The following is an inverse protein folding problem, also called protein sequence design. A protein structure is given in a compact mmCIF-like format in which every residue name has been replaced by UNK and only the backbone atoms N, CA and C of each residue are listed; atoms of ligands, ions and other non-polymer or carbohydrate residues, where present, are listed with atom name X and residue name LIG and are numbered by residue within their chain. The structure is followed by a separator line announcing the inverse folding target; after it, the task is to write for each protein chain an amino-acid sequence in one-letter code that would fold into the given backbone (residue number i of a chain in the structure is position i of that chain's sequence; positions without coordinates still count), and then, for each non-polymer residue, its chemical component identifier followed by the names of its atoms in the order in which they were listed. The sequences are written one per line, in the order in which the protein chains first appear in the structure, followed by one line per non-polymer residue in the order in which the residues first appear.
data_IF_706924709721
#
_entry.id   IF_706924709721
#
_cell.length_a   1.000
_cell.length_b   1.000
_cell.length_c   1.000
_cell.angle_alpha   90.00
_cell.angle_beta   90.00
_cell.angle_gamma   90.00
#
_symmetry.space_group_name_H-M   'P 1'
#
loop_
_entity.id
_entity.type
_entity.pdbx_description
1 polymer ?
#
# COMPACT_ATOMS: atom_id res chain seq x y z
N UNK A 1 2.37 5.27 -24.63
CA UNK A 1 1.89 5.73 -23.50
C UNK A 1 1.85 4.92 -22.28
N UNK A 2 1.90 5.26 -21.04
CA UNK A 2 1.94 4.64 -19.70
C UNK A 2 0.54 4.21 -19.56
N UNK A 3 0.09 2.84 -19.71
CA UNK A 3 -1.42 2.79 -19.09
C UNK A 3 -1.20 2.43 -17.88
N UNK A 4 -1.94 3.36 -17.43
CA UNK A 4 -2.61 3.32 -15.72
C UNK A 4 -3.67 2.50 -15.44
N UNK A 5 -3.01 1.25 -15.44
CA UNK A 5 -3.68 -0.19 -14.95
C UNK A 5 -3.90 -0.22 -13.32
N UNK A 6 -3.57 0.78 -12.27
CA UNK A 6 -3.81 0.71 -11.25
C UNK A 6 -5.22 0.91 -10.93
N UNK A 7 -6.13 -0.07 -11.45
CA UNK A 7 -7.37 0.24 -10.82
C UNK A 7 -7.67 -0.32 -9.39
N UNK A 8 -7.87 0.17 -8.36
CA UNK A 8 -8.51 -0.46 -7.47
C UNK A 8 -8.89 -1.33 -7.42
N UNK A 9 -9.05 -2.91 -6.97
CA UNK A 9 -9.78 -3.88 -7.29
C UNK A 9 -10.85 -4.21 -5.96
N UNK A 10 -10.89 -3.32 -5.12
CA UNK A 10 -12.12 -2.62 -4.65
C UNK A 10 -12.59 -1.32 -4.52
N UNK A 11 -14.16 -0.72 -4.76
CA UNK A 11 -14.36 0.46 -5.03
C UNK A 11 -14.31 1.15 -3.55
N UNK A 12 -14.18 2.04 -3.35
CA UNK A 12 -14.06 2.89 -2.05
C UNK A 12 -12.57 2.24 -0.97
N UNK A 13 -11.83 1.63 -1.69
CA UNK A 13 -10.59 1.15 -0.41
C UNK A 13 -9.59 2.01 -0.66
N UNK A 14 -9.96 3.18 -1.87
CA UNK A 14 -9.21 4.29 -2.53
C UNK A 14 -8.32 5.28 -0.71
N UNK A 15 -9.60 5.50 -0.13
CA UNK A 15 -9.43 6.72 0.87
C UNK A 15 -8.59 5.75 2.49
N UNK A 16 -8.74 4.06 2.30
CA UNK A 16 -7.84 3.43 4.17
C UNK A 16 -6.50 3.35 3.44
N UNK A 17 -6.63 3.06 1.59
CA UNK A 17 -4.84 2.64 1.36
C UNK A 17 -4.20 3.44 1.21
N UNK A 18 -4.75 5.09 0.76
CA UNK A 18 -3.75 6.38 1.28
C UNK A 18 -3.88 6.03 2.28
N UNK A 19 -4.44 6.48 3.73
CA UNK A 19 -4.02 6.69 5.16
C UNK A 19 -2.80 5.10 5.39
N UNK A 20 -3.26 4.14 5.09
CA UNK A 20 -1.78 3.22 5.63
C UNK A 20 -0.41 3.35 4.57
N UNK A 21 -0.77 4.02 3.60
CA UNK A 21 0.52 4.51 2.34
C UNK A 21 1.28 5.64 3.47
N UNK A 22 0.36 6.56 4.09
CA UNK A 22 1.34 7.61 4.64
C UNK A 22 1.30 7.31 5.79
N UNK A 23 1.17 6.44 6.42
CA UNK A 23 1.21 5.73 8.02
C UNK A 23 2.73 4.77 8.11
N UNK A 24 2.98 3.73 6.91
CA UNK A 24 3.88 3.29 6.49
C UNK A 24 5.42 4.05 6.13
N UNK A 25 4.64 4.57 4.63
CA UNK A 25 5.85 5.39 4.45
C UNK A 25 6.47 6.31 5.55
N UNK A 26 5.86 6.77 6.60
CA UNK A 26 6.37 7.84 8.11
C UNK A 26 6.91 6.98 8.82
N UNK A 27 6.75 5.57 8.94
CA UNK A 27 7.51 4.14 9.64
C UNK A 27 8.56 4.10 9.27
N UNK A 28 8.58 3.94 7.67
CA UNK A 28 9.10 3.43 7.20
C UNK A 28 10.63 4.58 6.36
N UNK A 29 10.37 5.22 7.27
CA UNK A 29 11.09 6.86 6.65
C UNK A 29 11.23 7.18 5.47
N UNK A 30 10.62 6.36 4.27
CA UNK A 30 10.19 6.87 3.27
C UNK A 30 9.63 7.81 2.41
N UNK A 31 9.94 8.75 1.95
CA UNK A 31 9.61 9.58 1.00
C UNK A 31 8.73 9.16 -0.42
N UNK A 32 7.64 9.09 -0.74
CA UNK A 32 6.83 8.21 -1.94
C UNK A 32 7.00 9.23 -2.86
N UNK A 33 7.72 9.20 -3.98
CA UNK A 33 8.42 9.86 -5.25
C UNK A 33 8.97 9.09 -6.15
N UNK A 34 8.85 9.96 -7.42
CA UNK A 34 10.01 9.50 -8.73
C UNK A 34 11.10 9.59 -8.40
N UNK A 35 11.58 10.33 -7.12
CA UNK A 35 13.00 10.13 -6.92
C UNK A 35 13.90 9.48 -5.95
N UNK A 36 12.67 8.92 -5.16
CA UNK A 36 13.01 7.87 -4.31
C UNK A 36 13.15 6.03 -4.95
N UNK A 37 14.08 5.55 -4.44
CA UNK A 37 14.39 4.32 -5.01
C UNK A 37 13.46 3.79 -5.12
N UNK A 38 12.89 2.56 -6.14
CA UNK A 38 12.26 1.58 -6.61
C UNK A 38 11.96 1.28 -5.40
N UNK A 39 12.59 0.62 -5.05
CA UNK A 39 12.93 -0.45 -3.79
C UNK A 39 11.55 0.47 -2.22
N UNK A 40 12.71 1.76 -2.43
CA UNK A 40 11.73 2.36 -1.09
C UNK A 40 10.46 2.60 -1.87
N UNK A 41 9.94 2.55 -2.51
CA UNK A 41 8.36 2.87 -2.88
C UNK A 41 8.25 1.70 -2.75
N UNK A 42 8.60 0.63 -3.59
CA UNK A 42 7.98 -1.03 -3.38
C UNK A 42 7.75 -1.25 -1.63
N UNK A 43 8.77 -1.08 -1.19
CA UNK A 43 8.60 -1.46 0.36
C UNK A 43 7.15 -1.24 1.56
N UNK A 44 6.91 0.04 1.10
CA UNK A 44 5.35 0.62 1.53
C UNK A 44 3.91 0.15 1.34
N UNK A 45 4.04 -0.63 -0.45
CA UNK A 45 3.32 -1.04 -0.79
C UNK A 45 3.31 -2.66 -0.88
N UNK A 46 4.66 -3.44 -0.28
CA UNK A 46 4.45 -4.73 0.28
C UNK A 46 4.09 -4.66 1.83
N UNK A 47 4.38 -3.64 2.49
CA UNK A 47 3.86 -3.73 3.89
C UNK A 47 2.67 -3.57 4.22
N UNK A 48 2.13 -2.77 2.95
CA UNK A 48 0.73 -2.54 3.25
C UNK A 48 -0.35 -3.73 2.55
N UNK A 49 0.25 -4.39 1.57
CA UNK A 49 -0.27 -5.53 1.45
C UNK A 49 -0.41 -7.13 2.58
N UNK A 50 1.08 -6.79 3.30
CA UNK A 50 1.21 -7.49 4.53
C UNK A 50 -0.07 -7.47 5.23
N UNK A 51 -0.06 -6.80 5.97
CA UNK A 51 -1.05 -5.84 7.06
C UNK A 51 -2.90 -5.98 6.42
N UNK A 52 -2.81 -6.11 5.22
CA UNK A 52 -4.18 -6.57 5.12
C UNK A 52 -4.47 -8.17 4.94
N UNK A 53 -3.65 -8.76 4.26
CA UNK A 53 -3.64 -10.08 4.23
C UNK A 53 -3.79 -10.69 5.76
N UNK A 54 -2.59 -10.11 6.71
CA UNK A 54 -3.04 -10.46 7.94
C UNK A 54 -4.60 -10.16 8.73
N UNK A 55 -4.94 -8.69 8.29
CA UNK A 55 -6.33 -8.68 8.89
C UNK A 55 -6.82 -9.50 8.14
N UNK A 56 -7.09 -9.93 7.06
CA UNK A 56 -8.26 -10.89 6.16
C UNK A 56 -8.06 -12.38 6.78
N UNK A 57 -6.67 -12.60 7.18
CA UNK A 57 -6.53 -14.05 7.63
C UNK A 57 -7.12 -13.95 9.27
N UNK A 58 -7.25 -13.18 10.18
CA UNK A 58 -8.08 -13.00 11.64
C UNK A 58 -9.02 -13.18 11.35
N UNK A 59 -9.79 -12.75 10.18
CA UNK A 59 -10.90 -12.32 10.05
C UNK A 59 -11.84 -13.74 9.58
N UNK A 60 -11.10 -14.23 8.77
CA UNK A 60 -11.29 -16.07 8.50
C UNK A 60 -11.41 -16.63 9.57
N UNK A 61 -10.60 -16.49 10.20
CA UNK A 61 -10.82 -17.56 11.76
C UNK A 61 -11.89 -17.79 12.59
N UNK A 62 -12.94 -16.96 12.37
CA UNK A 62 -14.06 -16.95 13.11
C UNK A 62 -15.03 -17.71 11.93
#
# INVERSE_FOLDING_TARGET
MPRQSNRLLVPGAAQILNQFKEEIAAEFGVTLGPDTTSRGNGSVGGEITKRLVQQAQQGQSQ
#
